data_IF_986103537178
#
_entry.id   IF_986103537178
#
_cell.length_a   1.000
_cell.length_b   1.000
_cell.length_c   1.000
_cell.angle_alpha   90.00
_cell.angle_beta   90.00
_cell.angle_gamma   90.00
#
_symmetry.space_group_name_H-M   'P 1'
#
loop_
_entity.id
_entity.type
_entity.pdbx_description
1 polymer ?
#
# COMPACT_ATOMS: atom_id res chain seq x y z
N UNK A 1 -4.32 6.82 -15.27
CA UNK A 1 -2.94 6.25 -15.31
C UNK A 1 -2.51 6.38 -14.14
N UNK A 2 -2.47 5.18 -13.11
CA UNK A 2 -1.75 5.36 -11.90
C UNK A 2 -0.30 6.12 -11.85
N UNK A 3 0.17 6.97 -11.53
CA UNK A 3 1.36 7.91 -11.40
C UNK A 3 2.06 6.50 -9.93
N UNK A 4 2.97 6.06 -10.31
CA UNK A 4 4.13 5.60 -9.11
C UNK A 4 4.03 6.68 -7.61
N UNK A 5 3.65 7.48 -7.49
CA UNK A 5 3.47 8.22 -6.68
C UNK A 5 2.27 7.98 -5.96
N UNK A 6 0.97 8.02 -6.55
CA UNK A 6 -0.23 7.52 -5.84
C UNK A 6 -0.55 6.62 -5.38
N UNK A 7 0.21 5.15 -6.10
CA UNK A 7 0.11 3.88 -6.06
C UNK A 7 1.15 4.23 -4.31
N UNK A 8 2.20 4.71 -4.36
CA UNK A 8 2.60 4.90 -3.35
C UNK A 8 2.35 5.23 -1.82
N UNK A 9 1.08 6.60 -2.11
CA UNK A 9 0.31 6.74 -1.33
C UNK A 9 -1.00 5.67 -0.69
N UNK A 10 -1.70 5.47 -2.11
CA UNK A 10 -2.17 4.04 -1.10
C UNK A 10 -1.62 3.06 -0.40
N UNK A 11 -0.72 2.46 -0.93
CA UNK A 11 0.24 1.30 -0.06
C UNK A 11 0.52 1.71 1.00
N UNK A 12 1.25 2.89 0.99
CA UNK A 12 1.19 3.63 2.71
C UNK A 12 0.03 3.91 3.54
N UNK A 13 -0.88 4.23 3.01
CA UNK A 13 -1.98 4.97 3.75
C UNK A 13 -3.28 3.46 3.90
N UNK A 14 -2.81 2.66 3.45
CA UNK A 14 -3.71 0.71 3.49
C UNK A 14 -3.16 0.54 4.79
N UNK A 15 -1.72 0.21 4.86
CA UNK A 15 -0.79 0.16 6.06
C UNK A 15 -0.95 1.14 6.95
N UNK A 16 -0.90 1.96 7.71
CA UNK A 16 -1.02 2.94 8.50
C UNK A 16 -2.21 2.96 8.64
N UNK A 17 -3.12 3.05 8.30
CA UNK A 17 -4.73 2.50 8.64
C UNK A 17 -5.07 0.90 9.08
N UNK A 18 -4.12 0.28 8.77
CA UNK A 18 -4.39 -1.13 9.45
C UNK A 18 -3.65 -1.40 10.84
N UNK A 19 -2.34 -0.34 10.94
CA UNK A 19 -1.91 -0.57 11.99
C UNK A 19 -2.52 0.71 13.40
N UNK A 20 -3.34 1.52 12.43
CA UNK A 20 -3.79 2.78 13.37
C UNK A 20 -5.14 1.36 14.37
N UNK A 21 -5.89 1.28 13.13
CA UNK A 21 -6.84 0.10 13.79
C UNK A 21 -6.48 -1.02 14.70
N UNK A 22 -5.51 -1.56 14.74
CA UNK A 22 -4.65 -2.33 15.56
C UNK A 22 -4.62 -1.58 17.19
N UNK A 23 -4.00 -0.31 16.70
CA UNK A 23 -3.52 0.11 18.23
C UNK A 23 -4.72 1.00 18.69
N UNK A 24 -6.38 0.83 18.27
CA UNK A 24 -7.27 0.63 19.02
C UNK A 24 -8.12 -0.25 19.20
N UNK A 25 -7.39 -1.55 19.31
CA UNK A 25 -7.79 -2.41 19.66
C UNK A 25 -8.58 -3.49 18.78
N UNK A 26 -8.98 -3.00 17.60
CA UNK A 26 -9.38 -3.90 16.17
C UNK A 26 -8.50 -4.83 15.27
N UNK A 27 -9.56 -5.61 15.35
CA UNK A 27 -8.83 -6.80 14.01
C UNK A 27 -8.33 -5.97 12.72
N UNK A 28 -6.64 -6.82 12.58
CA UNK A 28 -6.21 -5.99 11.90
C UNK A 28 -6.73 -6.64 10.54
N UNK A 29 -6.75 -5.41 9.46
CA UNK A 29 -7.26 -5.64 8.37
C UNK A 29 -6.11 -6.62 7.43
N UNK A 30 -5.32 -6.28 7.54
CA UNK A 30 -3.75 -7.26 6.76
C UNK A 30 -3.04 -8.81 7.83
N UNK A 31 -3.02 -9.50 7.25
CA UNK A 31 -2.29 -10.59 7.78
C UNK A 31 -0.68 -9.96 7.57
N UNK A 32 -0.19 -10.74 8.34
CA UNK A 32 1.09 -10.35 8.47
C UNK A 32 2.41 -10.69 6.88
N UNK A 33 2.02 -11.96 6.14
CA UNK A 33 2.06 -11.81 4.60
C UNK A 33 1.50 -10.88 4.24
N UNK A 34 0.07 -10.63 4.17
CA UNK A 34 -0.43 -9.41 3.12
C UNK A 34 0.61 -7.50 3.00
N UNK A 35 0.74 -7.98 4.34
CA UNK A 35 1.89 -6.51 5.25
C UNK A 35 3.26 -6.66 4.57
N UNK A 36 3.53 -7.35 4.53
CA UNK A 36 5.05 -8.27 3.82
C UNK A 36 5.01 -7.90 2.05
N UNK A 37 3.73 -8.37 1.27
CA UNK A 37 3.68 -8.56 -0.22
C UNK A 37 3.40 -7.06 -0.60
N UNK A 38 2.53 -5.98 0.12
CA UNK A 38 2.46 -4.62 0.34
C UNK A 38 3.80 -3.97 0.49
N UNK A 39 4.65 -4.17 1.30
CA UNK A 39 5.72 -3.41 1.53
C UNK A 39 6.76 -3.92 0.29
N UNK A 40 6.94 -5.41 -0.33
CA UNK A 40 7.34 -5.48 -1.29
C UNK A 40 7.12 -4.53 -2.58
N UNK A 41 5.85 -4.43 -2.86
CA UNK A 41 5.53 -3.65 -3.67
C UNK A 41 5.92 -2.21 -3.74
N UNK A 42 5.57 -1.51 -2.57
CA UNK A 42 6.06 -0.45 -2.10
C UNK A 42 7.93 -0.57 -2.28
N UNK A 43 8.64 -0.81 -1.78
CA UNK A 43 10.17 -1.16 -2.39
C UNK A 43 10.13 -1.57 -3.78
N UNK A 44 9.13 -1.88 -4.32
CA UNK A 44 9.47 -2.38 -5.71
C UNK A 44 9.31 -0.61 -6.24
N UNK A 45 7.94 -0.28 -6.23
CA UNK A 45 8.18 1.16 -6.89
C UNK A 45 9.12 2.45 -6.59
N UNK A 46 9.44 2.21 -5.02
CA UNK A 46 10.49 3.08 -4.75
C UNK A 46 12.12 2.81 -5.67
N UNK A 47 11.69 1.72 -6.17
CA UNK A 47 13.57 1.43 -6.66
C UNK A 47 13.67 1.65 -8.41
N UNK A 48 11.96 2.06 -8.58
CA UNK A 48 11.67 2.76 -9.86
C UNK A 48 11.97 4.62 -9.64
N UNK A 49 11.61 5.17 -8.78
CA UNK A 49 11.50 6.33 -8.77
C UNK A 49 13.15 6.78 -8.72
N UNK A 50 13.98 5.64 -7.45
CA UNK A 50 15.03 6.51 -7.50
C UNK A 50 15.92 6.45 -8.58
N UNK A 51 16.41 8.09 -9.26
CA UNK A 51 17.04 8.13 -10.24
C UNK A 51 18.47 7.68 -10.12
N UNK A 52 19.21 7.47 -8.67
CA UNK A 52 20.50 6.59 -8.96
C UNK A 52 20.48 5.25 -9.09
N UNK A 53 19.35 4.71 -9.50
CA UNK A 53 18.92 3.33 -9.33
C UNK A 53 19.29 2.78 -10.97
N UNK A 54 20.23 2.09 -11.40
CA UNK A 54 20.56 1.87 -13.01
C UNK A 54 18.97 0.29 -13.25
N UNK A 55 18.78 0.22 -14.22
CA UNK A 55 17.59 -0.39 -14.88
C UNK A 55 17.47 -1.82 -14.66
N UNK A 56 18.82 -2.50 -13.93
CA UNK A 56 19.24 -3.79 -13.75
C UNK A 56 18.94 -3.77 -11.94
N UNK A 57 18.79 -2.35 -11.11
CA UNK A 57 18.47 -2.19 -10.21
C UNK A 57 16.90 -1.82 -9.57
N UNK A 58 16.10 -2.10 -11.23
CA UNK A 58 14.66 -1.88 -10.53
C UNK A 58 14.27 -3.13 -10.18
N UNK A 59 13.13 -3.40 -8.82
CA UNK A 59 12.31 -4.41 -8.81
C UNK A 59 11.17 -4.56 -9.48
N UNK A 60 10.71 -5.42 -10.13
CA UNK A 60 9.14 -5.58 -10.51
C UNK A 60 8.31 -6.28 -10.10
N UNK A 61 8.09 -6.11 -8.66
CA UNK A 61 7.21 -6.62 -8.28
C UNK A 61 5.55 -5.91 -7.74
N UNK A 62 4.59 -6.94 -7.93
CA UNK A 62 3.23 -6.51 -7.63
C UNK A 62 2.87 -7.60 -6.94
N UNK A 63 1.66 -6.65 -6.09
CA UNK A 63 0.65 -7.88 -5.32
C UNK A 63 -0.27 -8.64 -6.13
N UNK A 64 0.03 -9.72 -5.53
CA UNK A 64 -1.49 -10.36 -6.42
C UNK A 64 -2.73 -10.29 -6.49
N UNK A 65 -3.43 -10.45 -7.12
CA UNK A 65 -4.53 -9.93 -7.68
C UNK A 65 -5.92 -10.08 -6.63
N UNK A 66 -5.72 -11.02 -5.48
CA UNK A 66 -6.55 -11.34 -4.37
C UNK A 66 -6.11 -9.86 -3.76
N UNK A 67 -4.91 -9.62 -3.20
CA UNK A 67 -4.65 -9.14 -2.10
C UNK A 67 -4.71 -7.36 -3.15
N UNK A 68 -4.59 -7.28 -4.35
CA UNK A 68 -4.88 -5.51 -5.00
C UNK A 68 -6.49 -5.17 -4.63
N UNK A 69 -7.28 -6.62 -5.09
CA UNK A 69 -8.68 -6.24 -4.53
C UNK A 69 -8.95 -5.72 -3.05
N UNK A 70 -8.42 -6.52 -1.99
CA UNK A 70 -8.26 -5.90 -1.05
C UNK A 70 -7.48 -4.63 -0.79
N UNK A 71 -6.12 -4.49 -0.87
CA UNK A 71 -6.19 -2.97 -1.16
C UNK A 71 -6.99 -2.00 -1.75
N UNK A 72 -7.52 -2.13 -2.44
CA UNK A 72 -8.72 -0.75 -2.92
C UNK A 72 -10.05 -1.12 -2.17
N UNK A 73 -10.23 -2.14 -1.65
CA UNK A 73 -11.54 -2.04 -0.80
C UNK A 73 -11.10 -1.14 0.57
N UNK A 74 -9.92 -1.37 0.73
CA UNK A 74 -9.51 -0.87 2.25
C UNK A 74 -9.41 0.51 1.89
N UNK A 75 -8.25 1.22 0.58
CA UNK A 75 -8.00 2.56 0.08
C UNK A 75 -9.45 2.94 0.34
N UNK A 76 -10.72 2.60 -0.62
CA UNK A 76 -11.78 3.49 -0.34
C UNK A 76 -12.44 3.38 0.96
N UNK A 77 -12.29 2.88 1.88
CA UNK A 77 -12.67 2.83 2.58
C UNK A 77 -11.95 4.03 4.04
N UNK A 78 -10.63 4.24 3.58
CA UNK A 78 -9.96 5.37 4.14
C UNK A 78 -10.45 6.55 3.69
N UNK A 79 -10.57 7.01 2.40
CA UNK A 79 -11.09 7.65 1.65
C UNK A 79 -12.44 8.30 2.30
N UNK A 80 -13.11 7.78 2.20
CA UNK A 80 -15.09 7.46 2.56
C UNK A 80 -14.71 7.64 4.06
N UNK A 81 -13.78 7.38 5.11
CA UNK A 81 -13.47 7.97 6.54
C UNK A 81 -13.33 9.70 6.54
N UNK A 82 -12.18 9.43 5.47
CA UNK A 82 -11.29 11.27 5.33
C UNK A 82 -12.59 12.25 5.34
N UNK A 83 -13.97 11.69 4.30
CA UNK A 83 -14.91 12.92 3.72
C UNK A 83 -16.13 13.04 4.89
N UNK A 84 -15.84 12.07 5.77
CA UNK A 84 -16.61 12.45 6.79
C UNK A 84 -16.18 12.70 8.20
N UNK A 85 -14.79 12.78 8.23
CA UNK A 85 -14.16 13.45 9.11
C UNK A 85 -13.89 14.92 9.10
N UNK A 86 -13.30 15.64 7.72
CA UNK A 86 -13.17 17.17 7.60
C UNK A 86 -14.60 17.68 7.20
#
# INVERSE_FOLDING_TARGET
MSNIGNRLADLHDVLDYCSNQQAFGKTACFTPLERICINQERGSLLSQINQDNQEGDKRHYKCPPKLESKIRFITQKVIDINLITN
#
